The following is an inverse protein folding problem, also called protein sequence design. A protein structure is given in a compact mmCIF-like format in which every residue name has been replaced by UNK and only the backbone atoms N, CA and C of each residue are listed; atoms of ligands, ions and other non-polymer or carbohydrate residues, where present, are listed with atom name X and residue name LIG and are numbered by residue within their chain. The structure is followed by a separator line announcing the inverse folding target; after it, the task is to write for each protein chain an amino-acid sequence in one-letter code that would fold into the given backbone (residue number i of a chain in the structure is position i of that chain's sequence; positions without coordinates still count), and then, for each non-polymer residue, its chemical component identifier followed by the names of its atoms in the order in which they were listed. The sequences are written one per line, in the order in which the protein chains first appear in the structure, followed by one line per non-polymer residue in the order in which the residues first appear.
data_IF_910613963544
#
_entry.id   IF_910613963544
#
_cell.length_a   1.000
_cell.length_b   1.000
_cell.length_c   1.000
_cell.angle_alpha   90.00
_cell.angle_beta   90.00
_cell.angle_gamma   90.00
#
_symmetry.space_group_name_H-M   'P 1'
#
loop_
_entity.id
_entity.type
_entity.pdbx_description
1 polymer ?
#
# COMPACT_ATOMS: atom_id res chain seq x y z
N UNK A 1 -8.77 20.44 18.92
CA UNK A 1 -9.64 19.23 18.62
C UNK A 1 -9.60 19.22 17.57
N UNK A 2 -10.13 19.59 16.33
CA UNK A 2 -9.51 19.48 14.75
C UNK A 2 -8.08 19.01 14.69
N UNK A 3 -6.81 19.65 14.83
CA UNK A 3 -6.44 19.00 14.90
C UNK A 3 -5.56 18.18 15.12
N UNK A 4 -5.65 17.63 16.72
CA UNK A 4 -5.83 16.26 17.18
C UNK A 4 -6.55 15.04 16.20
N UNK A 5 -7.74 15.72 15.78
CA UNK A 5 -8.39 14.78 14.71
C UNK A 5 -7.79 14.05 13.60
N UNK A 6 -7.04 15.11 12.90
CA UNK A 6 -6.21 14.57 11.74
C UNK A 6 -5.14 14.01 12.25
N UNK A 7 -4.46 13.94 12.93
CA UNK A 7 -3.19 13.34 13.04
C UNK A 7 -3.73 11.96 13.83
N UNK A 8 -4.70 11.53 14.33
CA UNK A 8 -5.10 10.17 14.73
C UNK A 8 -6.32 9.30 14.22
N UNK A 9 -6.46 10.64 12.88
CA UNK A 9 -7.59 9.71 11.92
C UNK A 9 -8.99 9.27 12.60
N UNK A 10 -9.34 9.89 13.64
CA UNK A 10 -10.84 9.58 14.24
C UNK A 10 -11.19 8.37 14.89
N UNK A 11 -10.32 7.69 14.75
CA UNK A 11 -10.52 6.54 15.64
C UNK A 11 -10.92 6.23 17.40
N UNK A 12 -11.49 5.28 17.67
CA UNK A 12 -11.98 5.81 18.68
C UNK A 12 -11.12 5.12 19.81
N UNK A 13 -10.33 4.32 19.72
CA UNK A 13 -9.05 3.57 20.52
C UNK A 13 -8.41 4.74 20.88
N UNK A 14 -7.80 5.94 19.83
CA UNK A 14 -7.23 7.10 20.48
C UNK A 14 -7.59 7.68 22.11
N UNK A 15 -8.91 7.40 21.99
CA UNK A 15 -9.51 8.18 23.40
C UNK A 15 -8.72 7.18 24.59
N UNK A 16 -8.74 5.73 24.24
CA UNK A 16 -7.96 5.38 25.70
C UNK A 16 -6.26 5.70 25.60
N UNK A 17 -5.81 5.09 24.74
CA UNK A 17 -4.04 5.32 24.89
C UNK A 17 -3.53 6.92 25.02
N UNK A 18 -4.11 7.84 24.40
CA UNK A 18 -3.39 9.27 24.10
C UNK A 18 -1.99 9.52 24.28
N UNK A 19 -1.47 8.17 24.08
CA UNK A 19 0.31 8.60 23.49
C UNK A 19 0.21 8.34 21.98
N UNK A 20 0.87 9.32 21.49
CA UNK A 20 0.77 9.56 19.93
C UNK A 20 1.74 8.47 19.33
N UNK A 21 3.02 7.95 20.15
CA UNK A 21 4.15 6.62 19.85
C UNK A 21 3.62 5.32 20.14
N UNK A 22 2.92 5.17 20.95
CA UNK A 22 1.98 4.17 21.18
C UNK A 22 0.57 4.03 20.35
N UNK A 23 -0.09 4.60 19.71
CA UNK A 23 -1.23 4.93 18.72
C UNK A 23 -0.24 4.58 17.40
N UNK A 24 0.56 4.97 17.22
CA UNK A 24 1.04 4.69 16.02
C UNK A 24 1.55 3.47 16.01
N UNK A 25 2.06 2.58 16.64
CA UNK A 25 2.86 1.67 16.59
C UNK A 25 1.35 0.63 16.34
N UNK A 26 0.17 0.78 17.42
CA UNK A 26 -0.82 0.14 16.95
C UNK A 26 -1.26 0.21 15.68
N UNK A 27 -1.72 1.66 15.15
CA UNK A 27 -1.93 1.54 13.59
C UNK A 27 -1.45 1.07 12.69
N UNK A 28 0.34 0.91 13.07
CA UNK A 28 1.59 0.00 12.03
C UNK A 28 1.16 -1.57 12.11
N UNK A 29 1.52 -1.83 13.46
CA UNK A 29 1.60 -2.99 13.82
C UNK A 29 0.45 -4.24 14.03
N UNK A 30 -0.94 -3.42 14.53
CA UNK A 30 -2.03 -4.18 14.59
C UNK A 30 -3.02 -4.01 13.43
N UNK A 31 -3.27 -2.64 12.87
CA UNK A 31 -4.38 -2.04 12.05
C UNK A 31 -3.78 -2.40 10.60
N UNK A 32 -2.48 -2.23 10.27
CA UNK A 32 -1.80 -2.48 8.89
C UNK A 32 -1.40 -4.30 8.78
N UNK A 33 -0.89 -4.68 9.87
CA UNK A 33 -0.84 -6.36 9.50
C UNK A 33 -2.22 -7.08 9.62
N UNK A 34 -3.61 -6.06 10.75
CA UNK A 34 -4.72 -7.61 9.84
C UNK A 34 -5.25 -7.06 8.69
N UNK A 35 -4.90 -6.14 8.18
CA UNK A 35 -5.58 -5.89 6.73
C UNK A 35 -4.37 -6.66 5.56
N UNK A 36 -3.20 -6.63 5.67
CA UNK A 36 -2.52 -7.34 4.88
C UNK A 36 -2.40 -9.32 5.36
N UNK A 37 -2.46 -9.67 6.44
CA UNK A 37 -2.58 -10.86 6.55
C UNK A 37 -3.66 -11.60 6.83
N UNK A 38 -5.09 -10.70 7.28
CA UNK A 38 -6.38 -11.30 7.08
C UNK A 38 -7.01 -11.22 6.03
N UNK A 39 -6.88 -9.85 5.27
CA UNK A 39 -7.94 -9.41 4.19
C UNK A 39 -6.83 -10.15 2.75
N UNK A 40 -5.89 -10.19 2.70
CA UNK A 40 -4.87 -10.53 1.59
C UNK A 40 -4.18 -11.39 1.91
N UNK A 41 -3.12 -12.04 2.70
CA UNK A 41 -2.61 -13.45 2.74
C UNK A 41 -3.59 -14.30 2.74
N UNK A 42 -4.69 -14.17 3.30
CA UNK A 42 -5.86 -15.81 3.82
C UNK A 42 -6.67 -15.68 2.23
N UNK A 43 -6.80 -14.46 1.54
CA UNK A 43 -7.80 -14.39 0.43
C UNK A 43 -6.82 -15.21 -0.55
N UNK A 44 -6.08 -14.51 -0.62
CA UNK A 44 -5.07 -14.84 -2.08
C UNK A 44 -4.07 -15.93 -1.95
N UNK A 45 -4.12 -16.64 -0.84
CA UNK A 45 -3.01 -17.69 -0.58
C UNK A 45 -1.89 -17.14 -1.05
N UNK A 46 -1.29 -16.25 -0.49
CA UNK A 46 -0.11 -15.82 -1.32
C UNK A 46 1.34 -16.43 -0.81
N UNK A 47 2.16 -16.98 -1.55
CA UNK A 47 3.72 -17.93 -1.84
C UNK A 47 4.15 -16.78 -0.94
N UNK A 48 4.60 -15.86 -0.95
CA UNK A 48 5.76 -15.40 0.03
C UNK A 48 5.26 -13.98 0.50
N UNK A 49 4.60 -13.97 2.14
CA UNK A 49 3.80 -13.14 2.13
C UNK A 49 5.15 -11.98 3.00
N UNK A 50 6.61 -12.46 3.11
CA UNK A 50 7.79 -10.87 3.52
C UNK A 50 7.70 -10.25 2.44
N UNK A 51 7.33 -10.83 0.95
CA UNK A 51 7.78 -9.93 -0.24
C UNK A 51 6.75 -9.05 -0.11
N UNK A 52 5.24 -8.99 -0.28
CA UNK A 52 4.13 -8.51 0.21
C UNK A 52 4.16 -7.30 1.53
N UNK A 53 4.70 -7.48 2.47
CA UNK A 53 5.17 -6.96 3.58
C UNK A 53 6.15 -5.63 2.59
N UNK A 54 7.06 -6.02 2.67
CA UNK A 54 8.25 -5.23 1.90
C UNK A 54 7.53 -4.21 0.60
N UNK A 55 6.37 -4.92 -0.12
CA UNK A 55 5.84 -4.11 -0.96
C UNK A 55 5.03 -3.18 -0.31
N UNK A 56 4.54 -3.26 0.39
CA UNK A 56 3.73 -2.88 1.07
C UNK A 56 4.52 -1.32 1.73
N UNK A 57 5.03 -1.72 2.62
CA UNK A 57 6.12 -0.36 3.00
C UNK A 57 7.00 0.23 2.55
N UNK A 58 7.61 -0.23 1.21
CA UNK A 58 8.19 0.86 -0.09
C UNK A 58 6.76 2.01 -0.64
N UNK A 59 5.71 0.77 -0.72
CA UNK A 59 4.52 1.91 -1.88
C UNK A 59 4.59 2.77 -0.55
N UNK A 60 4.19 2.87 0.58
CA UNK A 60 3.90 3.69 1.48
C UNK A 60 4.68 5.18 1.49
N UNK A 61 6.23 4.48 1.61
CA UNK A 61 7.35 5.88 1.39
C UNK A 61 7.36 6.72 -0.03
N UNK A 62 6.81 5.74 -1.25
CA UNK A 62 7.14 6.78 -2.57
C UNK A 62 5.34 7.18 -2.70
N UNK A 63 4.14 6.88 -1.76
CA UNK A 63 3.24 7.50 -2.08
C UNK A 63 3.37 8.74 -2.75
N UNK A 64 2.11 8.71 -3.85
CA UNK A 64 2.34 9.94 -4.94
C UNK A 64 3.58 9.86 -6.36
N UNK A 65 4.99 9.06 -6.16
CA UNK A 65 5.85 8.86 -6.95
C UNK A 65 5.53 8.21 -8.20
N UNK A 66 6.30 8.68 -9.85
CA UNK A 66 6.03 8.04 -10.89
C UNK A 66 6.85 6.45 -10.80
N UNK A 67 5.77 5.70 -11.02
CA UNK A 67 6.32 4.27 -11.05
C UNK A 67 6.54 3.73 -12.18
N UNK A 68 7.41 2.86 -12.79
CA UNK A 68 7.33 1.41 -13.37
C UNK A 68 7.53 0.33 -13.09
N UNK A 69 6.40 -0.91 -13.05
CA UNK A 69 6.62 -1.97 -12.85
C UNK A 69 8.38 -2.67 -13.04
N UNK A 70 8.54 -1.78 -14.21
CA UNK A 70 10.08 -2.42 -13.93
C UNK A 70 11.18 -1.82 -13.63
N UNK A 71 10.87 -0.69 -12.55
CA UNK A 71 11.54 -0.24 -11.68
C UNK A 71 11.36 -0.27 -10.37
N UNK A 72 10.10 -0.78 -10.03
CA UNK A 72 9.66 -1.70 -8.88
C UNK A 72 10.44 -3.25 -8.97
N UNK A 73 10.42 -4.12 -9.61
CA UNK A 73 10.97 -5.07 -9.89
C UNK A 73 12.32 -5.43 -9.51
N UNK A 74 13.31 -4.39 -10.50
CA UNK A 74 14.85 -4.64 -10.60
C UNK A 74 15.09 -4.32 -8.48
N UNK A 75 14.27 -2.92 -7.86
CA UNK A 75 14.43 -2.60 -6.69
C UNK A 75 14.08 -3.59 -5.74
N UNK A 76 13.15 -4.75 -5.72
CA UNK A 76 12.50 -5.67 -4.88
C UNK A 76 13.06 -6.73 -5.27
N UNK A 77 14.00 -7.12 -6.07
CA UNK A 77 14.40 -8.36 -6.93
C UNK A 77 13.29 -9.36 -7.26
N UNK A 78 12.29 -9.01 -7.57
CA UNK A 78 11.33 -9.90 -7.64
C UNK A 78 10.97 -10.48 -8.62
N UNK A 79 10.15 -11.10 -9.82
CA UNK A 79 9.48 -11.11 -10.82
C UNK A 79 8.60 -10.07 -11.02
N UNK A 80 8.82 -9.49 -11.95
CA UNK A 80 7.47 -8.72 -12.36
C UNK A 80 6.26 -8.74 -12.62
N UNK A 81 5.92 -9.96 -12.98
CA UNK A 81 4.54 -10.49 -13.03
C UNK A 81 3.88 -10.54 -11.53
N UNK A 82 5.05 -10.86 -10.43
CA UNK A 82 4.32 -11.42 -8.97
C UNK A 82 4.17 -10.01 -8.52
N UNK A 83 5.18 -8.70 -9.25
CA UNK A 83 4.86 -7.29 -8.03
C UNK A 83 3.67 -7.06 -8.41
N UNK A 84 2.88 -7.61 -10.14
CA UNK A 84 1.86 -6.63 -10.51
C UNK A 84 0.90 -6.84 -9.97
N UNK A 85 1.01 -8.43 -9.65
CA UNK A 85 -0.09 -8.94 -8.91
C UNK A 85 -0.03 -9.09 -7.75
N UNK A 86 0.77 -9.02 -6.55
CA UNK A 86 0.83 -8.42 -5.49
C UNK A 86 0.41 -6.71 -5.32
N UNK A 87 0.85 -5.52 -6.61
CA UNK A 87 -0.21 -4.51 -6.07
C UNK A 87 -1.51 -4.79 -6.98
N UNK A 88 -1.78 -5.65 -7.64
CA UNK A 88 -3.44 -5.90 -7.88
C UNK A 88 -3.71 -6.43 -6.42
N UNK A 89 -3.39 -7.26 -5.76
CA UNK A 89 -4.04 -7.71 -4.46
C UNK A 89 -4.66 -6.71 -3.13
N UNK A 90 -3.20 -5.57 -3.37
CA UNK A 90 -2.98 -4.13 -2.75
C UNK A 90 -4.19 -3.31 -2.98
N UNK A 91 -4.61 -3.28 -4.36
CA UNK A 91 -5.70 -2.38 -5.08
C UNK A 91 -6.83 -3.05 -5.07
N UNK A 92 -7.16 -4.19 -4.46
CA UNK A 92 -8.12 -5.18 -4.17
C UNK A 92 -8.80 -5.07 -2.87
N UNK A 93 -7.81 -4.68 -2.27
CA UNK A 93 -8.00 -4.34 -0.39
C UNK A 93 -8.49 -2.74 -0.69
N UNK A 94 -8.22 -2.05 -1.26
CA UNK A 94 -8.37 -0.55 -0.84
C UNK A 94 -6.93 0.34 -0.30
N UNK A 95 -6.01 -0.46 -0.08
CA UNK A 95 -4.88 0.01 0.15
C UNK A 95 -4.12 1.01 -0.77
N UNK A 96 -3.98 0.64 -2.02
CA UNK A 96 -3.44 1.23 -3.55
C UNK A 96 -4.38 1.41 -4.35
N UNK A 97 -4.34 2.65 -4.58
CA UNK A 97 -4.66 3.38 -5.86
C UNK A 97 -3.66 3.45 -6.74
N UNK A 98 -3.68 3.11 -8.03
CA UNK A 98 -3.03 3.57 -9.36
C UNK A 98 -4.31 4.47 -10.43
N UNK A 99 -3.43 5.41 -10.45
CA UNK A 99 -3.74 6.14 -11.44
C UNK A 99 -3.03 5.73 -12.74
N UNK A 100 -3.37 5.77 -14.03
CA UNK A 100 -2.94 5.69 -15.21
C UNK A 100 -2.70 7.17 -15.99
N UNK A 101 -1.69 7.33 -16.55
CA UNK A 101 -1.53 8.71 -17.39
C UNK A 101 -2.77 8.77 -18.73
N UNK A 102 -3.60 9.81 -18.38
CA UNK A 102 -4.23 10.09 -20.09
C UNK A 102 -3.78 9.56 -21.16
N UNK A 103 -4.17 8.92 -21.75
CA UNK A 103 -3.71 8.66 -23.14
C UNK A 103 -4.70 8.45 -24.05
N UNK A 104 -4.68 8.64 -25.57
CA UNK A 104 -6.01 7.89 -26.73
C UNK A 104 -5.08 6.40 -27.10
N UNK A 105 -4.07 6.00 -26.65
CA UNK A 105 -3.85 4.70 -27.14
C UNK A 105 -3.25 3.84 -26.04
N UNK A 106 -4.24 2.95 -26.29
CA UNK A 106 -3.76 1.72 -24.98
C UNK A 106 -2.65 1.47 -24.64
N UNK A 107 -1.68 0.87 -25.68
CA UNK A 107 -0.69 0.24 -25.71
C UNK A 107 0.43 1.43 -24.94
N UNK A 108 0.08 2.57 -25.01
CA UNK A 108 0.87 4.41 -24.72
C UNK A 108 0.96 3.95 -23.20
N UNK A 109 -0.35 3.74 -22.81
CA UNK A 109 -1.05 3.81 -21.62
C UNK A 109 0.00 3.35 -20.79
N UNK A 110 0.03 1.80 -20.80
CA UNK A 110 0.48 0.92 -20.32
C UNK A 110 1.99 0.63 -20.13
N UNK A 111 2.70 1.24 -21.24
CA UNK A 111 3.75 1.60 -20.73
C UNK A 111 4.56 2.85 -20.65
N UNK A 112 3.26 3.70 -20.04
CA UNK A 112 3.29 5.10 -19.16
C UNK A 112 3.89 4.97 -17.59
N UNK A 113 4.81 5.95 -17.40
CA UNK A 113 4.77 5.47 -15.94
C UNK A 113 3.71 6.12 -15.22
N UNK A 114 3.08 5.39 -14.05
CA UNK A 114 1.57 5.31 -13.39
C UNK A 114 2.39 5.69 -11.80
N UNK A 115 0.80 6.48 -11.81
CA UNK A 115 1.14 7.40 -10.13
C UNK A 115 0.73 6.18 -8.80
N UNK A 116 1.56 5.74 -8.00
CA UNK A 116 0.35 4.91 -6.41
C UNK A 116 0.19 6.09 -6.16
N UNK A 117 -1.05 5.68 -5.06
CA UNK A 117 -1.55 6.28 -3.79
C UNK A 117 -1.33 5.29 -3.12
N UNK A 118 -0.96 5.76 -2.04
CA UNK A 118 -1.80 5.26 -0.37
C UNK A 118 -2.77 5.43 0.00
N UNK A 119 -3.70 4.75 0.74
CA UNK A 119 -5.00 5.40 1.29
C UNK A 119 -4.74 5.00 2.65
N UNK A 120 -4.02 5.25 3.48
CA UNK A 120 -4.05 4.84 4.81
C UNK A 120 -2.93 5.52 5.43
#
# INVERSE_FOLDING_TARGET
MFGEYLKVGGFPEWFKVKDIMQWRKILVDDYLSLILFKDIVHTFKIKDPALLEKLVRETAKFSTRRFSYVSLSNRMEANRETIKLYIYYLSASMLVFISDVYSKNKKARERAEKKIYFWE
#
